data_IF_659079025184
#
_entry.id   IF_659079025184
#
_cell.length_a   1.000
_cell.length_b   1.000
_cell.length_c   1.000
_cell.angle_alpha   90.00
_cell.angle_beta   90.00
_cell.angle_gamma   90.00
#
_symmetry.space_group_name_H-M   'P 1'
#
loop_
_entity.id
_entity.type
_entity.pdbx_description
1 polymer ?
#
# COMPACT_ATOMS: atom_id res chain seq x y z
N UNK A 1 -40.16 -17.73 -3.69
CA UNK A 1 -39.23 -18.31 -2.48
C UNK A 1 -38.39 -18.98 -3.16
N UNK A 2 -37.03 -18.20 -3.63
CA UNK A 2 -35.74 -19.01 -4.12
C UNK A 2 -34.94 -17.92 -4.40
N UNK A 3 -34.13 -17.20 -4.03
CA UNK A 3 -33.07 -16.29 -4.56
C UNK A 3 -32.30 -16.32 -3.64
N UNK A 4 -31.03 -16.71 -2.86
CA UNK A 4 -30.41 -16.45 -2.15
C UNK A 4 -29.42 -17.40 -2.14
N UNK A 5 -28.68 -17.71 -2.95
CA UNK A 5 -27.02 -18.51 -2.99
C UNK A 5 -26.05 -18.24 -4.17
N UNK A 6 -25.89 -16.76 -4.52
CA UNK A 6 -24.75 -16.86 -5.15
C UNK A 6 -23.29 -15.89 -4.46
N UNK A 7 -23.59 -14.81 -3.65
CA UNK A 7 -23.26 -13.99 -2.68
C UNK A 7 -22.22 -14.85 -1.49
N UNK A 8 -22.78 -16.37 -1.08
CA UNK A 8 -21.97 -16.87 -0.33
C UNK A 8 -20.65 -17.51 -0.99
N UNK A 9 -20.72 -18.10 -2.06
CA UNK A 9 -19.90 -18.64 -2.62
C UNK A 9 -18.59 -17.48 -3.18
N UNK A 10 -19.42 -16.34 -3.44
CA UNK A 10 -18.12 -15.78 -3.52
C UNK A 10 -17.04 -15.07 -2.60
N UNK A 11 -18.20 -14.60 -1.45
CA UNK A 11 -17.20 -14.19 0.01
C UNK A 11 -16.56 -15.47 0.28
N UNK A 12 -16.85 -16.68 0.14
CA UNK A 12 -16.29 -18.03 0.65
C UNK A 12 -14.78 -18.23 0.00
N UNK A 13 -14.73 -17.92 -1.66
CA UNK A 13 -13.32 -17.68 -2.23
C UNK A 13 -12.43 -16.57 -1.67
N UNK A 14 -12.82 -15.59 -1.35
CA UNK A 14 -11.98 -14.19 -1.22
C UNK A 14 -11.51 -14.44 0.46
N UNK A 15 -12.27 -15.27 1.29
CA UNK A 15 -11.79 -15.56 2.46
C UNK A 15 -10.87 -16.38 2.05
N UNK A 16 -10.87 -17.20 1.33
CA UNK A 16 -9.78 -18.72 1.08
C UNK A 16 -8.65 -18.40 0.31
N UNK A 17 -8.54 -17.43 -0.20
CA UNK A 17 -7.05 -16.08 -0.78
C UNK A 17 -6.87 -15.61 1.02
N UNK A 18 -7.47 -14.70 1.15
CA UNK A 18 -6.77 -13.92 2.62
C UNK A 18 -6.37 -15.19 3.49
N UNK A 19 -7.26 -16.37 3.51
CA UNK A 19 -6.30 -17.61 4.64
C UNK A 19 -5.30 -18.18 3.89
N UNK A 20 -5.30 -18.35 2.59
CA UNK A 20 -4.14 -18.63 1.70
C UNK A 20 -3.11 -17.67 1.91
N UNK A 21 -3.33 -16.14 2.05
CA UNK A 21 -2.16 -14.80 2.02
C UNK A 21 -1.61 -15.29 3.56
N UNK A 22 -2.80 -15.78 3.99
CA UNK A 22 -2.02 -15.47 5.99
C UNK A 22 -1.24 -16.75 6.15
N UNK A 23 -1.75 -17.93 5.33
CA UNK A 23 -0.96 -19.24 6.22
C UNK A 23 0.35 -19.07 5.25
N UNK A 24 0.28 -18.76 3.76
CA UNK A 24 1.86 -18.37 3.59
C UNK A 24 2.67 -16.76 4.42
N UNK A 25 1.82 -16.11 4.86
CA UNK A 25 2.85 -15.27 6.27
C UNK A 25 2.79 -15.76 7.55
N UNK A 26 1.99 -16.77 7.84
CA UNK A 26 1.65 -17.20 9.55
C UNK A 26 2.97 -18.48 9.30
N UNK A 27 3.62 -18.92 7.99
CA UNK A 27 4.95 -19.72 8.16
C UNK A 27 5.95 -19.39 8.70
N UNK A 28 5.73 -18.30 9.17
CA UNK A 28 7.14 -17.46 9.62
C UNK A 28 6.64 -17.08 11.38
N UNK A 29 6.35 -18.26 11.93
CA UNK A 29 5.88 -18.42 13.83
C UNK A 29 7.17 -19.65 13.97
N UNK A 30 8.39 -18.71 14.86
CA UNK A 30 9.36 -19.41 15.73
C UNK A 30 8.33 -19.54 16.63
N UNK A 31 7.93 -21.18 17.08
CA UNK A 31 7.50 -21.93 18.29
C UNK A 31 8.16 -21.13 19.79
N UNK A 32 7.92 -20.22 20.22
CA UNK A 32 8.90 -19.94 21.46
C UNK A 32 7.31 -20.12 22.76
N UNK A 33 7.47 -21.61 22.99
CA UNK A 33 6.35 -21.85 24.60
C UNK A 33 7.11 -20.34 25.83
N UNK A 34 6.84 -19.41 26.10
CA UNK A 34 6.70 -18.79 27.29
C UNK A 34 6.31 -17.35 27.16
N UNK A 35 5.50 -16.99 27.11
CA UNK A 35 4.90 -15.61 27.24
C UNK A 35 3.90 -15.18 28.54
N UNK A 36 4.18 -14.91 30.05
CA UNK A 36 3.75 -15.03 30.98
C UNK A 36 2.99 -13.16 30.53
N UNK A 37 2.33 -12.71 31.49
CA UNK A 37 1.65 -11.13 31.44
C UNK A 37 2.12 -10.96 32.44
N UNK A 38 2.96 -9.31 32.13
CA UNK A 38 2.71 -8.47 33.54
C UNK A 38 2.74 -6.81 32.68
N UNK A 39 2.16 -6.31 32.31
CA UNK A 39 1.88 -4.94 33.73
C UNK A 39 2.79 -3.82 34.61
N UNK A 40 2.48 -2.69 33.95
CA UNK A 40 2.73 -1.38 34.22
C UNK A 40 2.77 -0.57 33.66
N UNK A 41 2.47 0.31 33.59
CA UNK A 41 2.15 1.76 34.63
C UNK A 41 1.86 3.01 33.92
N UNK A 42 0.56 3.53 34.02
CA UNK A 42 0.30 4.89 33.51
C UNK A 42 1.05 6.29 33.85
N UNK A 43 1.92 6.58 33.33
CA UNK A 43 2.21 8.40 33.39
C UNK A 43 1.53 9.19 32.78
N UNK A 44 0.94 10.05 33.35
CA UNK A 44 0.47 11.18 33.07
C UNK A 44 1.17 12.13 32.76
N UNK A 45 1.62 12.25 31.65
CA UNK A 45 2.45 13.59 30.85
C UNK A 45 1.08 14.89 30.71
N UNK A 46 1.56 16.15 31.52
CA UNK A 46 0.77 17.24 31.82
C UNK A 46 1.03 18.17 30.94
N UNK A 47 -0.57 18.59 30.12
CA UNK A 47 -0.80 20.00 29.26
C UNK A 47 0.20 20.89 30.04
N UNK A 48 1.35 21.70 29.41
CA UNK A 48 1.09 23.01 29.25
C UNK A 48 0.97 23.74 27.84
N UNK A 49 0.15 24.83 27.80
CA UNK A 49 0.03 25.52 26.44
C UNK A 49 0.39 26.74 26.90
N UNK A 50 1.78 27.29 26.12
CA UNK A 50 2.26 28.73 25.83
C UNK A 50 2.27 29.09 24.44
N UNK A 51 0.86 30.01 24.39
CA UNK A 51 0.68 30.45 23.05
C UNK A 51 1.42 32.04 23.00
N UNK A 52 2.15 32.06 22.03
CA UNK A 52 2.62 33.51 21.77
C UNK A 52 2.36 33.79 19.80
N UNK A 53 1.44 35.15 19.65
CA UNK A 53 1.40 35.03 18.15
C UNK A 53 2.57 35.55 17.63
N UNK A 54 2.69 35.00 16.13
CA UNK A 54 3.60 35.75 15.34
C UNK A 54 2.80 36.60 14.07
N UNK A 55 2.69 37.43 13.56
CA UNK A 55 2.54 38.49 12.77
C UNK A 55 3.37 38.53 11.81
N UNK A 56 3.29 38.40 10.96
CA UNK A 56 4.35 39.17 9.44
C UNK A 56 3.20 40.11 8.59
N UNK A 57 3.45 40.95 8.51
CA UNK A 57 3.04 42.38 7.70
C UNK A 57 3.19 42.07 6.37
N UNK A 58 2.01 42.92 5.95
CA UNK A 58 1.78 42.85 4.66
C UNK A 58 3.19 44.08 4.24
N UNK A 59 3.19 43.94 2.78
CA UNK A 59 4.14 45.02 2.03
C UNK A 59 3.81 45.36 0.62
N UNK A 60 2.80 46.56 0.56
CA UNK A 60 2.42 46.44 -0.89
C UNK A 60 3.25 47.19 -1.39
N UNK A 61 3.42 46.71 -3.00
CA UNK A 61 4.47 47.35 -3.92
C UNK A 61 3.99 47.00 -5.71
N UNK A 62 3.00 47.87 -6.07
CA UNK A 62 3.15 48.41 -7.59
C UNK A 62 2.37 47.67 -8.96
N UNK A 63 0.95 47.93 -8.86
CA UNK A 63 0.64 48.08 -10.51
C UNK A 63 1.16 48.15 -11.68
N UNK A 64 0.85 47.08 -12.38
CA UNK A 64 0.90 47.35 -13.33
C UNK A 64 -0.70 47.03 -14.22
N UNK A 65 -1.51 47.88 -14.13
CA UNK A 65 -2.65 47.48 -15.05
C UNK A 65 -2.21 47.24 -16.65
N UNK A 66 -3.03 46.77 -17.70
CA UNK A 66 -2.95 46.50 -18.67
C UNK A 66 -2.50 45.67 -19.35
N UNK A 67 -3.28 44.44 -19.57
CA UNK A 67 -3.70 43.66 -20.48
C UNK A 67 -4.46 42.26 -20.06
N UNK A 68 -6.04 42.83 -19.72
CA UNK A 68 -7.25 41.77 -19.37
C UNK A 68 -8.10 41.79 -20.59
N UNK A 69 -7.50 41.36 -21.69
CA UNK A 69 -8.98 41.36 -22.33
C UNK A 69 -8.72 40.27 -22.88
N UNK A 70 -10.21 39.38 -22.83
CA UNK A 70 -10.82 37.79 -22.90
C UNK A 70 -9.62 36.66 -23.52
N UNK A 71 -9.28 35.83 -22.43
CA UNK A 71 -9.37 34.54 -22.49
C UNK A 71 -10.43 33.76 -22.10
N UNK A 72 -11.60 33.57 -22.24
CA UNK A 72 -12.51 32.93 -22.01
C UNK A 72 -12.13 31.72 -21.52
N UNK A 73 -12.06 30.88 -20.96
CA UNK A 73 -11.59 29.90 -19.99
C UNK A 73 -12.47 29.08 -20.45
N UNK A 74 -13.01 28.48 -22.19
CA UNK A 74 -14.04 27.88 -22.74
C UNK A 74 -13.36 26.36 -22.52
N UNK A 75 -13.22 25.71 -22.16
CA UNK A 75 -13.22 24.29 -21.81
C UNK A 75 -12.90 23.91 -20.75
N UNK A 76 -13.16 23.90 -19.41
CA UNK A 76 -13.29 23.21 -18.38
C UNK A 76 -14.84 23.63 -18.17
N UNK A 77 -15.80 24.11 -17.81
CA UNK A 77 -17.16 24.50 -17.80
C UNK A 77 -17.71 23.20 -18.63
N UNK A 78 -17.87 22.68 -19.67
CA UNK A 78 -18.58 22.10 -20.79
C UNK A 78 -18.34 20.60 -20.24
N UNK A 79 -16.89 20.17 -19.18
CA UNK A 79 -17.21 18.53 -19.21
C UNK A 79 -18.09 18.08 -17.92
N UNK A 80 -19.11 18.92 -17.20
CA UNK A 80 -19.97 18.40 -16.30
C UNK A 80 -21.21 18.08 -17.38
N UNK A 81 -21.86 16.89 -17.30
CA UNK A 81 -22.84 16.04 -17.71
C UNK A 81 -24.13 16.24 -17.60
N UNK A 82 -24.94 16.79 -18.69
CA UNK A 82 -26.97 17.00 -18.42
C UNK A 82 -27.08 16.14 -17.69
N UNK A 83 -28.30 15.92 -17.80
CA UNK A 83 -29.42 14.92 -17.19
C UNK A 83 -29.24 14.37 -15.23
N UNK A 84 -30.52 14.16 -14.88
CA UNK A 84 -30.67 13.96 -13.34
C UNK A 84 -30.38 15.51 -12.54
N UNK A 85 -31.33 16.41 -12.98
CA UNK A 85 -30.68 17.80 -12.34
C UNK A 85 -31.17 18.12 -11.05
N UNK A 86 -32.21 16.84 -10.32
CA UNK A 86 -32.19 16.87 -8.74
C UNK A 86 -31.04 16.64 -8.10
N UNK A 87 -30.24 15.86 -8.90
CA UNK A 87 -28.58 15.60 -8.47
C UNK A 87 -27.54 16.61 -8.69
N UNK A 88 -26.75 17.16 -7.28
CA UNK A 88 -25.61 17.95 -7.18
C UNK A 88 -24.82 17.63 -8.40
N UNK A 89 -24.27 18.58 -8.94
CA UNK A 89 -23.23 18.23 -10.21
C UNK A 89 -22.06 16.80 -9.58
N UNK A 90 -21.70 17.20 -8.24
CA UNK A 90 -20.19 16.67 -7.95
C UNK A 90 -21.20 15.21 -8.06
N UNK A 91 -21.92 14.83 -7.58
CA UNK A 91 -22.64 13.51 -7.18
C UNK A 91 -23.34 12.53 -8.63
N UNK A 92 -23.09 13.35 -9.43
CA UNK A 92 -23.54 12.37 -10.87
C UNK A 92 -22.69 11.88 -11.39
N UNK A 93 -22.82 10.48 -12.02
CA UNK A 93 -21.94 9.40 -11.59
C UNK A 93 -21.15 9.66 -13.18
N UNK A 94 -21.85 10.23 -14.11
CA UNK A 94 -20.15 10.71 -15.32
C UNK A 94 -19.54 12.14 -14.30
N UNK A 95 -19.75 12.50 -13.43
CA UNK A 95 -19.15 13.73 -12.98
C UNK A 95 -18.28 13.05 -11.89
N UNK A 96 -18.50 12.46 -11.69
CA UNK A 96 -17.37 11.35 -10.45
C UNK A 96 -16.44 10.63 -11.07
N UNK A 97 -16.55 9.93 -12.22
CA UNK A 97 -15.66 9.67 -13.77
C UNK A 97 -14.90 10.26 -13.72
N UNK A 98 -15.39 11.44 -14.57
CA UNK A 98 -14.17 12.72 -14.79
C UNK A 98 -13.48 13.31 -14.03
N UNK A 99 -14.22 13.59 -12.63
CA UNK A 99 -13.32 13.80 -11.48
C UNK A 99 -11.99 12.98 -11.31
N UNK A 100 -12.36 11.19 -11.03
CA UNK A 100 -11.80 10.31 -10.98
C UNK A 100 -10.46 10.37 -11.71
N UNK A 101 -11.13 10.71 -13.24
CA UNK A 101 -10.02 10.28 -14.48
C UNK A 101 -8.93 12.03 -14.41
N UNK A 102 -9.06 12.93 -13.31
CA UNK A 102 -8.58 13.67 -13.47
C UNK A 102 -7.49 13.87 -12.11
N UNK A 103 -7.87 13.16 -11.43
CA UNK A 103 -7.34 12.86 -10.17
C UNK A 103 -6.25 12.42 -10.04
N UNK A 104 -4.97 12.53 -9.10
CA UNK A 104 -3.57 12.04 -9.92
C UNK A 104 -3.67 10.52 -9.08
N UNK A 105 -3.02 9.27 -9.82
CA UNK A 105 -3.00 8.15 -9.59
C UNK A 105 -4.04 7.63 -10.13
N UNK A 106 -5.16 8.31 -10.22
CA UNK A 106 -6.68 7.50 -10.62
C UNK A 106 -6.82 7.45 -12.54
N UNK A 107 -6.17 8.55 -12.71
CA UNK A 107 -5.87 8.59 -14.53
C UNK A 107 -4.92 7.90 -14.83
N UNK A 108 -4.04 7.00 -14.13
CA UNK A 108 -3.38 6.19 -15.01
C UNK A 108 -3.94 5.21 -14.90
N UNK A 109 -4.57 4.83 -15.02
CA UNK A 109 -5.78 3.36 -15.21
C UNK A 109 -6.74 3.96 -16.42
N UNK A 110 -6.76 5.11 -16.97
CA UNK A 110 -7.51 5.16 -18.08
C UNK A 110 -6.67 4.55 -19.10
N UNK A 111 -7.85 4.93 -20.65
CA UNK A 111 -7.77 4.19 -21.86
C UNK A 111 -6.28 5.17 -22.58
N UNK A 112 -6.49 6.69 -22.64
CA UNK A 112 -5.44 7.42 -23.02
C UNK A 112 -3.59 6.73 -22.82
N UNK A 113 -3.40 6.44 -21.48
CA UNK A 113 -2.04 6.27 -21.26
C UNK A 113 -2.50 4.61 -21.40
N UNK A 114 -2.67 3.21 -21.34
CA UNK A 114 -2.85 2.23 -21.91
C UNK A 114 -2.06 1.55 -20.82
N UNK A 115 -1.67 0.14 -21.35
CA UNK A 115 -1.19 -0.51 -20.43
C UNK A 115 0.17 -0.53 -20.34
N UNK A 116 0.99 0.17 -21.96
CA UNK A 116 2.54 0.68 -21.57
C UNK A 116 3.05 1.63 -20.58
N UNK A 117 2.27 3.01 -20.85
CA UNK A 117 1.93 3.96 -20.06
C UNK A 117 1.99 3.39 -18.92
N UNK A 118 1.32 2.93 -18.46
CA UNK A 118 0.89 1.94 -16.87
C UNK A 118 2.24 1.27 -16.80
N UNK A 119 2.57 0.89 -17.21
CA UNK A 119 3.76 -0.65 -16.43
C UNK A 119 5.16 0.68 -16.42
N UNK A 120 5.11 1.65 -17.27
CA UNK A 120 6.27 2.50 -17.24
C UNK A 120 6.40 3.32 -16.23
N UNK A 121 5.27 3.94 -15.75
CA UNK A 121 4.91 4.78 -14.37
C UNK A 121 5.15 3.46 -12.98
N UNK A 122 4.71 2.07 -13.22
CA UNK A 122 4.84 1.38 -12.42
C UNK A 122 6.22 1.07 -11.60
N UNK A 123 6.72 1.19 -13.33
CA UNK A 123 8.51 0.61 -13.22
C UNK A 123 9.23 1.96 -12.59
N UNK A 124 9.05 2.96 -12.65
CA UNK A 124 9.46 4.29 -12.01
C UNK A 124 9.46 4.41 -10.35
N UNK A 125 7.89 3.96 -10.03
CA UNK A 125 7.41 4.23 -8.76
C UNK A 125 8.47 2.56 -8.19
N UNK A 126 8.21 1.71 -8.62
CA UNK A 126 9.37 0.48 -8.75
C UNK A 126 10.56 0.52 -8.15
N UNK A 127 11.08 1.09 -9.24
CA UNK A 127 12.58 2.11 -9.12
C UNK A 127 12.94 2.89 -7.55
N UNK A 128 11.92 3.55 -7.67
CA UNK A 128 12.20 4.75 -6.59
C UNK A 128 11.69 4.40 -5.19
N UNK A 129 10.68 3.56 -5.09
CA UNK A 129 10.69 2.24 -3.53
C UNK A 129 11.48 1.66 -3.36
N UNK A 130 11.98 0.98 -4.71
CA UNK A 130 13.29 -0.31 -4.28
C UNK A 130 14.70 0.61 -4.13
N UNK A 131 15.09 1.61 -4.66
CA UNK A 131 15.75 2.59 -3.85
C UNK A 131 16.11 3.45 -2.55
N UNK A 132 14.87 4.32 -2.46
CA UNK A 132 14.82 4.82 -1.62
C UNK A 132 14.63 4.17 -0.48
N UNK A 133 13.49 3.28 -0.44
CA UNK A 133 12.74 2.45 0.65
C UNK A 133 12.76 1.05 1.13
N UNK A 134 12.95 0.23 -0.15
CA UNK A 134 13.00 -1.08 0.30
C UNK A 134 14.61 -1.42 0.43
N UNK A 135 15.45 -1.02 -0.38
CA UNK A 135 16.89 -1.38 -0.11
C UNK A 135 17.76 -0.74 0.86
N UNK A 136 17.43 0.69 1.80
CA UNK A 136 17.81 0.95 3.07
C UNK A 136 17.14 0.00 3.91
N UNK A 137 16.09 0.00 4.14
CA UNK A 137 15.30 -1.18 4.72
C UNK A 137 16.19 -2.80 4.79
N UNK A 138 16.74 -3.20 3.73
CA UNK A 138 16.70 -4.48 3.70
C UNK A 138 18.25 -4.31 4.19
N UNK A 139 18.85 -2.92 3.79
CA UNK A 139 20.31 -3.20 4.59
C UNK A 139 20.80 -3.05 5.98
N UNK A 140 19.65 -2.27 6.70
CA UNK A 140 19.60 -2.38 7.68
C UNK A 140 18.97 -3.91 8.69
N UNK A 141 18.43 -4.78 7.52
CA UNK A 141 17.97 -6.08 8.23
C UNK A 141 19.52 -6.98 7.82
N UNK A 142 19.84 -6.70 6.85
CA UNK A 142 21.25 -7.63 6.31
C UNK A 142 22.28 -6.81 6.61
N UNK A 143 23.19 -7.06 7.55
CA UNK A 143 24.44 -6.07 7.93
C UNK A 143 25.60 -6.74 7.68
N UNK A 144 25.80 -7.80 7.25
CA UNK A 144 26.51 -9.33 7.08
C UNK A 144 27.00 -9.01 5.84
N UNK A 145 28.53 -9.32 5.61
CA UNK A 145 28.94 -8.76 4.40
C UNK A 145 28.16 -10.46 3.43
N UNK A 146 28.20 -10.57 1.99
CA UNK A 146 28.20 -11.73 1.64
C UNK A 146 26.64 -11.84 1.89
N UNK A 147 25.79 -10.96 1.87
CA UNK A 147 24.02 -11.29 2.23
C UNK A 147 23.58 -10.83 0.98
N UNK A 148 24.34 -10.19 -0.06
CA UNK A 148 23.79 -9.43 -0.60
C UNK A 148 22.29 -10.01 -1.69
N UNK A 149 22.08 -11.39 -1.84
CA UNK A 149 20.97 -11.78 -2.83
C UNK A 149 19.67 -11.72 -1.42
N UNK A 150 19.83 -12.05 -0.57
CA UNK A 150 19.11 -12.35 0.40
C UNK A 150 18.44 -10.36 1.03
N UNK A 151 19.52 -9.39 0.96
CA UNK A 151 19.49 -8.03 0.60
C UNK A 151 18.15 -7.59 -0.19
N UNK A 152 18.48 -8.25 -1.60
CA UNK A 152 17.81 -7.82 -2.99
C UNK A 152 16.73 -8.73 -2.90
N UNK A 153 16.38 -9.67 -2.60
CA UNK A 153 15.26 -10.18 -2.66
C UNK A 153 14.21 -10.09 -1.71
N UNK A 154 14.76 -9.58 -0.36
CA UNK A 154 13.50 -9.28 0.28
C UNK A 154 13.15 -7.55 0.23
N UNK A 155 14.00 -6.61 -0.73
CA UNK A 155 14.15 -5.40 -1.23
C UNK A 155 12.96 -5.11 -2.13
N UNK A 156 12.74 -6.37 -2.65
CA UNK A 156 12.29 -6.84 -4.21
C UNK A 156 10.58 -6.81 -3.17
N UNK A 157 10.73 -7.98 -2.80
CA UNK A 157 9.35 -8.45 -1.84
C UNK A 157 8.73 -7.41 -1.31
N UNK A 158 8.61 -6.44 -0.03
CA UNK A 158 9.01 -5.40 -0.17
C UNK A 158 8.25 -4.30 -0.67
N UNK A 159 8.98 -4.08 -1.96
CA UNK A 159 8.48 -2.90 -3.30
C UNK A 159 7.07 -3.52 -3.82
N UNK A 160 7.26 -4.95 -4.18
CA UNK A 160 6.31 -5.71 -4.83
C UNK A 160 5.31 -5.40 -4.01
N UNK A 161 4.80 -5.80 -2.74
CA UNK A 161 3.91 -5.33 -1.39
C UNK A 161 3.48 -4.03 -1.98
N UNK A 162 4.16 -2.95 -2.06
CA UNK A 162 3.68 -1.71 -1.73
C UNK A 162 3.23 -1.27 -3.24
N UNK A 163 3.83 -1.89 -4.72
CA UNK A 163 3.23 -2.22 -5.68
C UNK A 163 1.44 -2.68 -5.74
N UNK A 164 1.38 -3.62 -5.53
CA UNK A 164 0.55 -4.34 -5.32
C UNK A 164 -0.92 -3.11 -4.40
N UNK A 165 -0.55 -2.83 -3.25
CA UNK A 165 -1.29 -1.89 -2.69
C UNK A 165 -1.77 -0.75 -3.47
N UNK A 166 -0.40 0.12 -4.27
CA UNK A 166 -0.85 1.09 -4.90
C UNK A 166 -2.10 0.28 -6.16
N UNK A 167 -1.83 -0.51 -6.98
CA UNK A 167 -2.79 -1.06 -7.83
C UNK A 167 -4.22 -1.35 -7.53
N UNK A 168 -4.25 -2.31 -6.02
CA UNK A 168 -5.68 -2.28 -5.58
C UNK A 168 -6.27 -1.09 -5.22
N UNK A 169 -5.64 -0.08 -4.82
CA UNK A 169 -6.16 1.44 -4.89
C UNK A 169 -6.26 1.80 -5.99
N UNK A 170 -5.94 1.76 -6.90
CA UNK A 170 -6.12 2.79 -8.52
C UNK A 170 -7.65 1.20 -9.09
N UNK A 171 -7.56 0.36 -8.62
CA UNK A 171 -8.99 -0.87 -8.93
C UNK A 171 -9.75 -0.51 -8.46
N UNK A 172 -10.04 -0.54 -7.07
CA UNK A 172 -11.02 0.10 -6.40
C UNK A 172 -11.76 1.45 -6.55
N UNK A 173 -10.95 2.30 -7.16
CA UNK A 173 -11.71 3.42 -7.22
C UNK A 173 -12.20 3.42 -8.79
N UNK A 174 -11.67 2.69 -10.05
CA UNK A 174 -12.43 2.04 -10.81
C UNK A 174 -13.41 1.61 -10.92
N UNK A 175 -13.51 0.08 -10.11
CA UNK A 175 -14.57 -0.54 -9.74
C UNK A 175 -15.94 0.44 -9.39
N UNK A 176 -15.71 1.38 -8.15
CA UNK A 176 -16.55 1.82 -7.97
C UNK A 176 -17.03 3.13 -8.96
N UNK A 177 -17.01 3.68 -9.43
CA UNK A 177 -17.07 4.40 -10.82
C UNK A 177 -18.20 3.46 -11.81
N UNK A 178 -16.82 2.39 -12.20
CA UNK A 178 -17.72 1.57 -12.49
C UNK A 178 -19.46 1.00 -12.32
N UNK A 179 -19.27 0.74 -11.19
CA UNK A 179 -21.10 0.54 -10.24
C UNK A 179 -21.22 1.26 -10.08
N UNK A 180 -21.02 2.62 -10.00
CA UNK A 180 -22.09 3.59 -10.34
C UNK A 180 -22.63 4.29 -11.96
N UNK A 181 -21.95 4.13 -12.80
CA UNK A 181 -22.53 4.40 -14.39
C UNK A 181 -23.22 3.11 -14.33
N UNK A 182 -23.02 1.89 -14.07
CA UNK A 182 -24.05 0.41 -13.79
C UNK A 182 -25.15 0.42 -13.16
N UNK A 183 -25.17 1.41 -12.09
CA UNK A 183 -26.47 1.43 -11.50
C UNK A 183 -27.58 2.26 -11.94
N UNK A 184 -29.19 1.87 -11.73
CA UNK A 184 -30.67 2.08 -12.27
C UNK A 184 -30.71 3.00 -11.10
N UNK A 185 -30.62 3.72 -10.41
CA UNK A 185 -30.64 4.75 -9.47
C UNK A 185 -29.52 5.59 -9.04
N UNK A 186 -29.23 6.60 -8.89
CA UNK A 186 -28.36 7.52 -8.21
C UNK A 186 -28.79 7.59 -6.95
N UNK A 187 -27.61 6.81 -6.34
CA UNK A 187 -27.77 7.78 -4.39
C UNK A 187 -27.40 8.90 -4.30
N UNK A 188 -27.89 9.97 -3.35
CA UNK A 188 -27.06 11.33 -3.68
C UNK A 188 -27.63 11.94 -2.30
N UNK A 189 -26.69 12.89 -1.76
CA UNK A 189 -27.17 13.83 -0.37
C UNK A 189 -28.02 15.19 -1.23
N UNK A 190 -28.84 15.66 -1.01
CA UNK A 190 -29.42 17.01 -1.16
C UNK A 190 -28.77 17.94 -0.22
N UNK A 191 -28.91 18.18 0.52
CA UNK A 191 -28.61 18.83 1.85
C UNK A 191 -28.50 18.54 3.03
N UNK A 192 -27.48 18.28 4.06
CA UNK A 192 -28.13 17.80 5.56
C UNK A 192 -27.17 16.39 6.42
N UNK A 193 -27.29 16.41 7.18
CA UNK A 193 -26.01 15.13 7.84
C UNK A 193 -26.70 13.84 7.74
N UNK A 194 -28.65 13.52 6.95
CA UNK A 194 -29.19 12.15 7.40
C UNK A 194 -30.23 11.99 6.05
N UNK A 195 -29.95 12.83 5.03
CA UNK A 195 -31.11 12.84 3.91
C UNK A 195 -30.64 12.19 2.52
N UNK A 196 -30.48 10.77 2.67
CA UNK A 196 -29.95 10.17 1.07
C UNK A 196 -31.27 10.09 0.62
N UNK A 197 -31.37 10.50 -0.65
CA UNK A 197 -31.89 10.44 -1.55
C UNK A 197 -31.74 9.53 -2.70
N UNK A 198 -32.99 9.04 -3.73
CA UNK A 198 -32.60 8.08 -4.54
C UNK A 198 -33.28 8.53 -5.75
N UNK A 199 -32.63 9.17 -7.12
CA UNK A 199 -32.95 9.33 -8.51
C UNK A 199 -33.15 8.14 -8.86
N UNK A 200 -33.81 7.69 -9.83
CA UNK A 200 -33.75 6.73 -10.76
C UNK A 200 -33.27 7.47 -12.00
N UNK A 201 -32.35 6.58 -12.83
CA UNK A 201 -32.05 7.18 -13.93
C UNK A 201 -32.85 6.50 -15.27
N UNK A 202 -32.94 7.81 -15.89
CA UNK A 202 -33.89 7.68 -17.82
C UNK A 202 -32.98 6.59 -18.39
N UNK A 203 -34.16 6.18 -19.46
CA UNK A 203 -33.33 5.32 -20.34
C UNK A 203 -32.24 5.76 -21.10
N UNK A 204 -32.63 7.00 -21.67
CA UNK A 204 -31.33 7.55 -21.92
C UNK A 204 -29.95 7.82 -21.38
N UNK A 205 -29.76 8.34 -19.76
CA UNK A 205 -28.83 8.07 -19.09
C UNK A 205 -28.04 6.56 -18.99
N UNK A 206 -28.66 5.73 -18.77
CA UNK A 206 -28.60 4.23 -18.77
C UNK A 206 -27.90 3.81 -19.93
N UNK A 207 -28.46 4.27 -21.27
CA UNK A 207 -28.01 3.57 -22.65
C UNK A 207 -26.39 4.53 -22.67
N UNK A 208 -26.46 6.18 -22.14
CA UNK A 208 -24.81 6.65 -22.08
C UNK A 208 -24.14 6.20 -21.43
N UNK A 209 -24.50 6.07 -20.10
CA UNK A 209 -23.20 5.30 -18.44
C UNK A 209 -23.24 4.16 -19.19
N UNK A 210 -23.88 2.93 -20.04
CA UNK A 210 -23.62 2.13 -20.29
C UNK A 210 -22.72 1.97 -21.53
N UNK A 211 -22.75 3.11 -22.28
CA UNK A 211 -21.49 3.11 -23.57
C UNK A 211 -20.39 3.75 -22.69
N UNK A 212 -20.58 4.62 -22.23
CA UNK A 212 -19.06 4.84 -21.34
C UNK A 212 -18.44 3.95 -20.50
N UNK A 213 -19.24 3.04 -19.60
CA UNK A 213 -18.82 1.83 -19.36
C UNK A 213 -18.05 0.81 -20.38
N UNK A 214 -18.45 0.56 -20.89
CA UNK A 214 -18.13 -0.48 -22.35
C UNK A 214 -17.07 0.18 -22.92
N UNK A 215 -16.82 1.39 -23.13
CA UNK A 215 -15.93 1.99 -23.93
C UNK A 215 -14.32 2.13 -23.22
N UNK A 216 -14.62 3.01 -21.91
CA UNK A 216 -13.74 3.62 -21.46
C UNK A 216 -13.43 2.97 -19.69
N UNK A 217 -13.98 2.20 -18.70
CA UNK A 217 -14.18 1.41 -17.41
C UNK A 217 -14.15 0.33 -17.72
N UNK A 218 -14.77 -0.47 -18.75
CA UNK A 218 -14.50 -2.12 -18.57
C UNK A 218 -12.98 -2.09 -18.85
N UNK A 219 -12.37 -1.28 -20.15
CA UNK A 219 -11.13 -2.20 -20.16
C UNK A 219 -9.68 -1.33 -19.36
N UNK A 220 -10.33 -0.53 -18.35
CA UNK A 220 -9.41 0.15 -17.67
C UNK A 220 -8.96 -0.72 -16.21
N UNK A 221 -10.36 -1.50 -15.86
CA UNK A 221 -11.10 -2.30 -14.69
C UNK A 221 -10.44 -3.81 -15.25
N UNK A 222 -10.30 -4.35 -16.55
CA UNK A 222 -9.90 -5.79 -16.98
C UNK A 222 -8.54 -5.38 -17.02
N UNK A 223 -7.66 -4.12 -17.29
CA UNK A 223 -6.15 -3.91 -17.36
C UNK A 223 -5.84 -4.04 -16.28
N UNK A 224 -5.90 -3.27 -15.26
CA UNK A 224 -5.74 -3.30 -13.56
C UNK A 224 -6.00 -4.43 -12.95
N UNK A 225 -7.21 -4.86 -13.37
CA UNK A 225 -7.08 -6.82 -12.59
C UNK A 225 -6.37 -7.45 -13.01
N UNK A 226 -5.59 -7.34 -14.45
CA UNK A 226 -4.87 -8.60 -14.82
C UNK A 226 -3.38 -8.06 -14.29
N UNK A 227 -3.19 -6.89 -14.01
CA UNK A 227 -1.93 -6.12 -13.41
C UNK A 227 -1.58 -6.60 -11.94
N UNK A 228 -2.48 -6.31 -11.16
CA UNK A 228 -2.76 -6.41 -9.56
C UNK A 228 -2.73 -8.69 -9.55
N UNK A 229 -3.54 -9.11 -10.50
CA UNK A 229 -3.22 -10.74 -10.56
C UNK A 229 -1.85 -11.20 -10.44
N UNK A 230 -1.18 -10.33 -11.91
CA UNK A 230 0.12 -10.56 -12.28
C UNK A 230 1.37 -10.37 -10.88
N UNK A 231 0.98 -8.75 -10.41
CA UNK A 231 2.07 -8.59 -9.43
C UNK A 231 1.45 -9.47 -8.07
N UNK A 232 0.69 -9.67 -7.94
CA UNK A 232 0.45 -10.86 -6.78
C UNK A 232 0.98 -11.95 -6.71
N UNK A 233 0.58 -12.75 -8.37
CA UNK A 233 1.52 -13.85 -9.08
C UNK A 233 3.10 -13.66 -8.54
N UNK A 234 3.91 -12.51 -9.28
CA UNK A 234 5.14 -12.02 -9.06
C UNK A 234 5.68 -12.03 -7.63
N UNK A 235 4.77 -11.42 -6.70
CA UNK A 235 4.92 -11.27 -5.24
C UNK A 235 5.18 -12.41 -4.50
N UNK A 236 4.43 -13.56 -4.69
CA UNK A 236 4.18 -14.68 -4.32
C UNK A 236 6.00 -15.43 -4.85
N UNK A 237 5.90 -15.64 -6.19
CA UNK A 237 7.19 -15.88 -6.45
C UNK A 237 8.42 -15.33 -5.94
N UNK A 238 8.62 -14.06 -5.69
CA UNK A 238 9.52 -13.52 -4.70
C UNK A 238 9.84 -13.72 -3.54
N UNK A 239 8.57 -14.08 -2.92
CA UNK A 239 8.69 -14.86 -1.51
C UNK A 239 9.23 -16.02 -1.13
N UNK A 240 8.77 -16.85 -2.38
CA UNK A 240 9.36 -17.96 -2.23
C UNK A 240 10.93 -18.03 -2.97
N UNK A 241 11.32 -17.16 -3.75
CA UNK A 241 12.69 -16.65 -4.11
C UNK A 241 13.43 -15.92 -2.74
N UNK A 242 13.05 -15.53 -2.01
CA UNK A 242 13.52 -15.41 -0.32
C UNK A 242 13.82 -15.95 0.56
N UNK A 243 12.58 -17.12 0.43
CA UNK A 243 12.80 -18.14 1.44
C UNK A 243 13.76 -19.17 0.62
N UNK A 244 13.96 -19.01 -0.82
CA UNK A 244 15.23 -20.27 -1.22
C UNK A 244 16.73 -19.54 -0.91
N UNK A 245 16.79 -18.34 -1.47
CA UNK A 245 17.86 -17.51 -0.62
C UNK A 245 18.38 -17.73 0.96
N UNK A 246 17.37 -17.40 1.56
CA UNK A 246 17.63 -17.53 2.96
C UNK A 246 17.94 -19.20 2.92
N UNK A 247 18.02 -20.80 2.55
CA UNK A 247 17.99 -21.82 2.24
C UNK A 247 19.31 -21.89 1.92
N UNK A 248 19.91 -21.50 0.83
CA UNK A 248 21.24 -21.57 0.59
C UNK A 248 22.46 -20.77 1.23
N UNK A 249 22.39 -20.11 2.17
CA UNK A 249 22.74 -19.07 2.81
C UNK A 249 22.21 -18.89 4.53
N UNK A 250 22.20 -19.70 5.08
CA UNK A 250 21.32 -19.18 6.35
C UNK A 250 21.81 -18.23 6.82
N UNK A 251 20.86 -17.15 7.35
CA UNK A 251 21.65 -15.94 8.97
C UNK A 251 22.27 -16.53 9.89
N UNK A 252 23.03 -16.68 10.38
CA UNK A 252 23.58 -17.21 11.53
C UNK A 252 22.38 -16.94 12.79
N UNK A 253 21.24 -17.75 13.41
CA UNK A 253 20.89 -17.15 14.50
C UNK A 253 21.80 -17.28 15.66
N UNK A 254 22.13 -16.17 15.97
CA UNK A 254 22.75 -16.49 17.39
C UNK A 254 22.32 -16.82 18.36
N UNK A 255 20.93 -16.84 18.95
CA UNK A 255 19.79 -17.32 19.95
C UNK A 255 19.51 -18.66 19.78
N UNK A 256 19.84 -19.59 18.45
CA UNK A 256 18.87 -21.10 18.93
C UNK A 256 19.46 -21.68 19.46
N UNK A 257 18.75 -22.34 20.16
CA UNK A 257 19.49 -22.91 20.98
C UNK A 257 20.82 -24.10 21.07
N UNK A 258 20.32 -24.50 19.55
CA UNK A 258 21.46 -25.41 19.03
C UNK A 258 22.47 -24.90 18.45
N UNK A 259 22.47 -23.52 18.12
CA UNK A 259 23.85 -22.88 17.78
C UNK A 259 24.38 -22.18 19.31
N UNK A 260 23.69 -22.07 20.02
CA UNK A 260 24.29 -22.22 21.78
C UNK A 260 25.05 -23.22 22.02
N UNK A 261 24.64 -24.41 22.32
CA UNK A 261 25.03 -25.66 22.61
C UNK A 261 26.05 -26.03 21.63
N UNK A 262 26.40 -25.76 20.72
CA UNK A 262 27.36 -25.83 19.66
C UNK A 262 28.85 -24.74 19.58
N UNK A 263 28.25 -24.17 20.12
CA UNK A 263 29.46 -22.61 20.90
C UNK A 263 30.36 -23.35 22.05
N UNK A 264 29.26 -24.16 22.73
CA UNK A 264 30.04 -24.30 23.71
C UNK A 264 31.03 -25.10 23.57
N UNK A 265 30.51 -26.15 23.08
CA UNK A 265 31.40 -27.70 22.41
C UNK A 265 32.66 -27.89 21.25
N UNK A 266 32.33 -26.76 20.79
CA UNK A 266 33.51 -26.68 19.28
C UNK A 266 33.91 -24.77 19.43
N UNK A 267 35.33 -25.43 19.54
CA UNK A 267 35.88 -23.76 19.58
C UNK A 267 36.18 -23.13 18.38
N UNK A 268 36.16 -23.98 17.17
CA UNK A 268 36.27 -23.90 15.89
C UNK A 268 34.77 -23.47 15.64
N UNK A 269 34.10 -23.70 15.80
CA UNK A 269 32.45 -22.79 15.34
C UNK A 269 32.22 -21.53 16.73
N UNK A 270 32.90 -21.44 17.21
CA UNK A 270 32.73 -20.53 18.04
C UNK A 270 33.36 -19.25 17.90
N UNK A 271 34.86 -19.87 17.47
CA UNK A 271 35.65 -18.47 16.40
C UNK A 271 35.03 -17.94 15.37
N UNK A 272 34.48 -19.15 14.20
CA UNK A 272 33.88 -18.93 13.18
C UNK A 272 32.53 -17.73 13.37
N UNK A 273 32.08 -18.07 14.59
CA UNK A 273 30.31 -17.36 15.48
C UNK A 273 31.30 -15.96 15.80
N UNK A 274 32.26 -16.33 16.46
CA UNK A 274 32.54 -14.47 17.03
C UNK A 274 33.65 -14.01 15.78
N UNK A 275 33.95 -14.23 15.00
CA UNK A 275 34.29 -13.68 13.73
C UNK A 275 33.38 -12.97 12.51
N UNK A 276 32.08 -13.80 12.89
CA UNK A 276 30.95 -13.34 11.87
C UNK A 276 30.09 -12.27 12.65
N UNK A 277 30.31 -12.52 14.44
CA UNK A 277 29.87 -11.20 15.07
C UNK A 277 30.67 -9.84 14.80
N UNK A 278 31.43 -9.57 14.24
CA UNK A 278 33.06 -8.82 13.86
C UNK A 278 33.38 -9.11 15.32
N UNK A 279 34.00 -9.99 16.10
CA UNK A 279 35.42 -10.39 16.50
C UNK A 279 34.95 -10.11 18.28
N UNK A 280 33.46 -9.89 18.74
CA UNK A 280 32.94 -9.59 19.46
C UNK A 280 32.28 -10.79 19.93
N UNK A 281 31.98 -11.26 21.39
CA UNK A 281 31.10 -12.08 21.64
C UNK A 281 29.67 -11.95 21.14
N UNK A 282 28.71 -12.89 20.56
CA UNK A 282 27.51 -12.74 20.31
C UNK A 282 26.38 -12.47 21.35
N UNK A 283 26.52 -12.47 22.39
CA UNK A 283 26.07 -11.89 23.56
C UNK A 283 25.75 -10.31 23.47
N UNK A 284 26.65 -9.44 23.06
CA UNK A 284 27.08 -8.06 22.83
C UNK A 284 25.88 -7.01 22.00
N UNK A 285 25.50 -8.04 20.91
CA UNK A 285 24.39 -7.52 20.31
C UNK A 285 22.87 -7.44 20.75
N UNK A 286 22.70 -8.63 21.61
CA UNK A 286 21.35 -7.88 21.95
C UNK A 286 21.07 -7.36 23.85
N UNK A 287 20.58 -6.15 23.88
CA UNK A 287 20.48 -5.79 25.16
C UNK A 287 19.76 -6.54 26.06
N UNK A 288 19.22 -7.28 26.46
CA UNK A 288 18.99 -8.68 27.21
C UNK A 288 19.92 -9.97 27.47
N UNK A 289 21.12 -9.64 26.68
CA UNK A 289 22.44 -11.22 26.84
C UNK A 289 23.12 -10.07 28.02
N UNK A 290 23.52 -8.90 26.97
CA UNK A 290 24.64 -8.15 27.51
C UNK A 290 24.10 -7.70 28.91
N UNK A 291 22.41 -7.46 29.59
CA UNK A 291 22.20 -6.81 31.04
C UNK A 291 22.62 -8.30 31.84
N UNK A 292 22.53 -9.56 30.87
CA UNK A 292 22.39 -10.82 31.71
C UNK A 292 23.96 -11.03 32.02
N UNK A 293 24.60 -11.06 30.84
CA UNK A 293 26.24 -10.82 31.01
C UNK A 293 26.85 -9.81 31.82
N UNK A 294 26.36 -9.55 33.00
CA UNK A 294 27.09 -8.42 33.95
C UNK A 294 27.50 -7.22 33.40
N UNK A 295 26.21 -6.48 32.59
CA UNK A 295 26.50 -5.28 32.13
C UNK A 295 27.26 -4.87 30.51
N UNK A 296 27.59 -6.43 30.38
CA UNK A 296 28.42 -6.25 29.02
C UNK A 296 29.96 -6.20 29.02
N UNK A 297 30.40 -6.56 30.09
CA UNK A 297 32.09 -6.56 30.35
C UNK A 297 32.58 -7.86 29.81
N UNK A 298 33.74 -6.92 28.32
CA UNK A 298 33.76 -7.74 27.41
C UNK A 298 33.10 -7.66 25.91
N UNK A 299 31.95 -6.94 26.30
CA UNK A 299 31.97 -5.82 25.19
C UNK A 299 32.45 -4.80 24.77
#
# INVERSE_FOLDING_TARGET
MQSGCSITKRTARITLIVLAISRVCNGFVVNDPNTNMRSLSHHKISTTRTSTPFTIDSANANANANTALAASSESDDALYSFGAEVVPEGQRPVNEYLDMKRAPLFGWGTNEVGLQGLLIRLGIVYVAVFALVGYPIAGATFTQDGYLLQKIAAANVGTLGFEIALLVRIYSGWGYVGSRLQSKVIEYEETGWYDGNFEPKTEAELKRDKFLYLSDVQPAVDRLKLLTLGAAALWVASCVGLNAANQLKPTFNEYDPRVLKMVIQDEDFANAAAKAAGSRPTYCDNRYYRAVANGGQGC
#
